data_IF_337695489804
#
_entry.id   IF_337695489804
#
_cell.length_a   1.000
_cell.length_b   1.000
_cell.length_c   1.000
_cell.angle_alpha   90.00
_cell.angle_beta   90.00
_cell.angle_gamma   90.00
#
_symmetry.space_group_name_H-M   'P 1'
#
loop_
_entity.id
_entity.type
_entity.pdbx_description
1 polymer ?
#
# COMPACT_ATOMS: atom_id res chain seq x y z
N UNK A 1 -17.89 -10.15 -19.92
CA UNK A 1 -16.16 -9.09 -19.94
C UNK A 1 -16.35 -8.55 -18.31
N UNK A 2 -15.43 -9.37 -17.88
CA UNK A 2 -14.61 -9.01 -16.29
C UNK A 2 -13.86 -8.00 -15.86
N UNK A 3 -14.77 -6.33 -15.98
CA UNK A 3 -13.94 -5.24 -15.28
C UNK A 3 -13.46 -5.53 -14.15
N UNK A 4 -12.31 -6.84 -14.12
CA UNK A 4 -11.68 -6.66 -12.97
C UNK A 4 -11.11 -6.23 -12.21
N UNK A 5 -11.25 -6.44 -10.92
CA UNK A 5 -10.57 -4.97 -9.65
C UNK A 5 -9.75 -3.92 -10.33
N UNK A 6 -10.56 -2.79 -10.07
CA UNK A 6 -10.21 -1.58 -10.93
C UNK A 6 -9.64 -0.89 -9.37
N UNK A 7 -8.57 0.04 -9.52
CA UNK A 7 -8.46 1.01 -8.43
C UNK A 7 -9.39 1.98 -7.62
N UNK A 8 -10.22 2.27 -8.79
CA UNK A 8 -12.09 2.61 -8.33
C UNK A 8 -12.35 1.83 -6.49
N UNK A 9 -11.93 0.59 -7.06
CA UNK A 9 -12.49 0.05 -5.66
C UNK A 9 -12.00 0.36 -4.51
N UNK A 10 -10.69 1.31 -4.31
CA UNK A 10 -9.97 1.08 -3.23
C UNK A 10 -10.34 3.09 -3.03
N UNK A 11 -10.92 3.82 -3.82
CA UNK A 11 -11.55 5.09 -3.84
C UNK A 11 -12.16 5.00 -3.08
N UNK A 12 -13.73 3.67 -3.34
CA UNK A 12 -14.59 3.39 -2.49
C UNK A 12 -14.98 3.11 -1.16
N UNK A 13 -13.40 2.56 -0.64
CA UNK A 13 -12.70 1.86 0.64
C UNK A 13 -12.60 3.27 1.36
N UNK A 14 -11.63 3.79 0.75
CA UNK A 14 -11.22 5.22 1.22
C UNK A 14 -12.56 6.24 1.94
N UNK A 15 -13.66 6.22 1.07
CA UNK A 15 -14.85 7.18 1.05
C UNK A 15 -15.30 6.28 2.55
N UNK A 16 -15.39 5.45 2.61
CA UNK A 16 -16.44 4.61 3.74
C UNK A 16 -15.55 4.67 5.00
N UNK A 17 -14.30 4.62 4.90
CA UNK A 17 -13.22 4.80 6.29
C UNK A 17 -13.61 6.38 6.76
N UNK A 18 -13.30 7.39 5.69
CA UNK A 18 -13.34 8.75 6.03
C UNK A 18 -15.01 8.51 6.78
N UNK A 19 -16.17 8.39 5.97
CA UNK A 19 -17.38 7.89 6.94
C UNK A 19 -17.15 7.81 8.19
N UNK A 20 -16.39 6.33 8.25
CA UNK A 20 -16.52 5.63 9.41
C UNK A 20 -15.63 6.61 10.89
N UNK A 21 -14.44 7.25 10.23
CA UNK A 21 -13.48 8.16 10.80
C UNK A 21 -14.34 9.45 11.55
N UNK A 22 -15.34 9.62 10.89
CA UNK A 22 -16.35 10.85 11.40
C UNK A 22 -17.04 10.43 12.41
N UNK A 23 -17.50 9.56 12.07
CA UNK A 23 -18.25 8.62 13.44
C UNK A 23 -17.64 8.53 14.35
N UNK A 24 -16.53 7.82 14.51
CA UNK A 24 -15.62 7.70 15.45
C UNK A 24 -15.16 8.99 16.44
N UNK A 25 -15.38 10.55 16.04
CA UNK A 25 -15.02 11.38 16.21
C UNK A 25 -15.36 11.95 17.77
N UNK A 26 -16.25 11.20 17.83
CA UNK A 26 -17.12 11.45 19.21
C UNK A 26 -17.54 9.95 20.33
N UNK A 27 -16.52 9.23 19.48
CA UNK A 27 -16.81 7.61 20.37
C UNK A 27 -15.58 7.54 21.71
N UNK A 28 -16.30 6.88 22.50
CA UNK A 28 -15.21 6.91 24.10
C UNK A 28 -14.02 6.36 23.48
N UNK A 29 -13.25 6.79 24.89
CA UNK A 29 -11.73 6.18 24.55
C UNK A 29 -10.92 4.61 24.29
N UNK A 30 -11.86 4.26 24.60
CA UNK A 30 -12.08 2.52 24.42
C UNK A 30 -11.60 2.18 22.48
N UNK A 31 -12.53 2.88 21.78
CA UNK A 31 -12.21 3.12 20.33
C UNK A 31 -11.30 3.67 19.96
N UNK A 32 -10.37 4.30 20.90
CA UNK A 32 -9.38 5.15 20.30
C UNK A 32 -8.03 4.32 19.24
N UNK A 33 -7.95 3.56 19.44
CA UNK A 33 -7.08 2.14 19.02
C UNK A 33 -7.65 1.81 17.69
N UNK A 34 -8.70 1.54 17.76
CA UNK A 34 -9.24 1.22 16.21
C UNK A 34 -9.89 2.67 15.47
N UNK A 35 -10.15 3.38 16.15
CA UNK A 35 -10.23 4.60 15.47
C UNK A 35 -8.32 5.07 14.62
N UNK A 36 -7.12 4.59 14.99
CA UNK A 36 -6.22 5.07 15.25
C UNK A 36 -5.80 3.99 13.97
N UNK A 37 -6.18 2.64 13.84
CA UNK A 37 -5.74 2.08 13.13
C UNK A 37 -6.64 1.74 11.92
N UNK A 38 -7.85 2.59 11.79
CA UNK A 38 -8.70 2.69 10.97
C UNK A 38 -7.71 3.92 10.16
N UNK A 39 -7.45 4.64 10.78
CA UNK A 39 -6.60 5.50 10.18
C UNK A 39 -5.01 5.19 9.29
N UNK A 40 -4.44 4.36 9.82
CA UNK A 40 -3.72 4.10 9.53
C UNK A 40 -4.11 3.24 8.00
N UNK A 41 -4.90 2.43 8.16
CA UNK A 41 -5.43 1.19 6.67
C UNK A 41 -5.42 2.93 5.92
N UNK A 42 -6.35 3.68 6.26
CA UNK A 42 -6.63 4.59 4.92
C UNK A 42 -5.57 5.35 4.30
N UNK A 43 -4.42 5.76 5.49
CA UNK A 43 -2.81 6.25 4.77
C UNK A 43 -2.37 5.13 3.60
N UNK A 44 -2.34 3.22 4.18
CA UNK A 44 -1.86 2.25 3.66
C UNK A 44 -2.22 2.21 2.33
N UNK A 45 -3.40 2.14 2.09
CA UNK A 45 -4.62 2.26 1.20
C UNK A 45 -4.43 3.39 -0.14
N UNK A 46 -4.23 4.40 0.51
CA UNK A 46 -3.91 5.30 -0.05
C UNK A 46 -2.22 5.26 -0.75
N UNK A 47 -1.68 4.70 -0.14
CA UNK A 47 -0.07 4.48 -0.78
C UNK A 47 -0.44 3.22 -1.98
N UNK A 48 -0.95 2.16 -1.53
CA UNK A 48 -1.61 1.02 -2.67
C UNK A 48 -2.22 1.22 -4.06
N UNK A 49 -3.13 2.80 -3.53
CA UNK A 49 -3.83 3.53 -5.14
C UNK A 49 -3.04 4.21 -5.93
N UNK A 50 -1.58 4.60 -5.52
CA UNK A 50 -0.94 5.40 -6.60
C UNK A 50 0.10 4.08 -7.49
N UNK A 51 -0.22 2.63 -7.51
CA UNK A 51 0.77 1.90 -7.92
C UNK A 51 -0.29 0.88 -9.26
N UNK A 52 0.41 0.76 -10.27
CA UNK A 52 -0.03 0.15 -11.36
C UNK A 52 0.60 -1.43 -10.96
N UNK A 53 -0.22 -1.87 -10.20
CA UNK A 53 -0.02 -3.88 -10.02
C UNK A 53 0.29 -4.54 -10.98
N UNK A 54 1.13 -5.52 -10.96
CA UNK A 54 1.51 -7.00 -12.20
C UNK A 54 -0.01 -7.56 -12.07
N UNK A 55 -0.30 -8.45 -12.69
CA UNK A 55 -0.99 -9.95 -12.68
C UNK A 55 -1.34 -10.24 -11.32
N UNK A 56 0.06 -10.86 -10.57
CA UNK A 56 -0.12 -11.62 -9.67
C UNK A 56 -0.34 -10.69 -8.43
N UNK A 57 0.31 -9.24 -8.32
CA UNK A 57 -0.25 -8.64 -7.55
C UNK A 57 -1.68 -8.10 -7.19
N UNK A 58 -2.16 -8.04 -8.73
CA UNK A 58 -3.53 -7.63 -8.53
C UNK A 58 -4.05 -8.72 -8.00
N UNK A 59 -4.68 -9.73 -8.13
CA UNK A 59 -5.77 -10.95 -7.89
C UNK A 59 -5.38 -10.86 -5.98
N UNK A 60 -4.30 -10.59 -5.55
CA UNK A 60 -3.69 -10.66 -3.86
C UNK A 60 -3.83 -9.27 -3.53
N UNK A 61 -4.25 -8.16 -4.10
CA UNK A 61 -5.02 -6.69 -4.19
C UNK A 61 -6.42 -6.79 -4.11
N UNK A 62 -6.78 -7.77 -4.69
CA UNK A 62 -8.24 -7.41 -4.70
C UNK A 62 -8.63 -8.14 -3.50
N UNK A 63 -8.06 -9.79 -3.16
CA UNK A 63 -8.55 -10.39 -1.92
C UNK A 63 -8.54 -9.23 -1.03
N UNK A 64 -7.45 -8.53 -0.82
CA UNK A 64 -7.62 -7.61 0.58
C UNK A 64 -8.14 -6.72 0.34
N UNK A 65 -9.01 -5.89 -0.58
CA UNK A 65 -9.60 -5.14 -1.14
C UNK A 65 -10.95 -5.19 -0.11
N UNK A 66 -11.26 -6.90 -0.62
CA UNK A 66 -12.36 -7.59 -0.56
C UNK A 66 -12.99 -7.70 0.94
N UNK A 67 -11.62 -8.15 2.13
CA UNK A 67 -11.76 -8.20 2.97
C UNK A 67 -11.38 -6.72 3.84
N UNK A 68 -10.94 -5.66 3.00
CA UNK A 68 -11.35 -4.54 3.68
C UNK A 68 -12.74 -3.73 3.73
N UNK A 69 -13.27 -4.40 2.71
CA UNK A 69 -14.66 -4.10 2.78
C UNK A 69 -15.76 -4.84 3.47
N UNK A 70 -15.27 -5.81 3.93
CA UNK A 70 -15.70 -6.96 4.67
C UNK A 70 -15.73 -6.22 6.36
N UNK A 71 -14.63 -5.98 6.46
CA UNK A 71 -13.99 -5.61 7.86
C UNK A 71 -14.92 -3.71 8.31
N UNK A 72 -15.22 -3.14 6.87
CA UNK A 72 -16.00 -1.87 7.09
C UNK A 72 -17.18 -2.13 7.51
N UNK A 73 -18.00 -3.12 6.78
CA UNK A 73 -19.01 -3.49 6.83
C UNK A 73 -19.70 -4.35 8.33
N UNK A 74 -18.65 -4.64 8.69
CA UNK A 74 -18.56 -5.17 9.97
C UNK A 74 -18.65 -4.28 11.16
N UNK A 75 -17.48 -3.42 10.96
CA UNK A 75 -17.77 -1.92 12.10
C UNK A 75 -19.06 -1.54 11.46
N UNK A 76 -19.59 -1.35 10.36
CA UNK A 76 -20.78 -0.49 10.25
C UNK A 76 -21.60 -1.09 11.28
N UNK A 77 -22.23 -2.68 10.66
CA UNK A 77 -22.88 -3.74 11.62
C UNK A 77 -23.15 -3.30 13.24
N UNK A 78 -21.74 -3.29 13.60
CA UNK A 78 -21.56 -3.22 14.91
C UNK A 78 -22.15 -1.52 15.37
N UNK A 79 -21.66 -0.71 15.04
CA UNK A 79 -22.01 0.78 14.94
C UNK A 79 -23.76 0.85 14.79
N UNK A 80 -24.14 0.33 14.02
CA UNK A 80 -25.67 -0.40 13.08
C UNK A 80 -26.56 -0.60 14.63
N UNK A 81 -26.14 -1.85 15.35
CA UNK A 81 -26.77 -2.52 15.80
C UNK A 81 -26.85 -1.55 17.24
N UNK A 82 -25.92 -0.72 17.27
CA UNK A 82 -26.04 0.44 18.35
C UNK A 82 -26.69 1.70 18.18
N UNK A 83 -26.89 1.91 17.21
CA UNK A 83 -27.72 3.20 16.92
C UNK A 83 -29.63 2.52 17.06
N UNK A 84 -29.83 1.49 16.83
CA UNK A 84 -31.25 0.97 16.89
C UNK A 84 -31.31 0.84 18.26
N UNK A 85 -30.28 0.35 19.81
CA UNK A 85 -30.61 0.33 20.73
C UNK A 85 -30.99 1.67 21.14
N UNK A 86 -30.33 3.08 20.82
CA UNK A 86 -30.24 4.09 21.33
C UNK A 86 -31.44 4.66 20.50
N UNK A 87 -32.60 4.95 20.95
CA UNK A 87 -33.99 5.39 20.35
C UNK A 87 -33.77 7.13 20.46
N UNK A 88 -32.66 7.77 20.01
CA UNK A 88 -32.52 9.02 19.88
C UNK A 88 -31.39 9.30 18.35
N UNK A 89 -31.70 10.07 17.84
CA UNK A 89 -30.88 10.79 16.18
C UNK A 89 -29.52 11.01 16.58
N UNK A 90 -28.69 11.04 17.71
CA UNK A 90 -27.78 11.50 18.25
C UNK A 90 -26.71 10.45 18.60
N UNK A 91 -25.37 9.87 17.57
CA UNK A 91 -24.73 9.17 18.04
C UNK A 91 -24.14 9.64 19.02
N UNK A 92 -23.66 10.91 19.58
CA UNK A 92 -22.76 11.23 20.76
C UNK A 92 -23.50 10.45 21.97
N UNK A 93 -24.96 10.60 21.84
CA UNK A 93 -25.48 9.65 23.23
C UNK A 93 -25.40 7.93 23.22
N UNK A 94 -25.80 7.93 22.16
CA UNK A 94 -25.33 6.24 22.09
C UNK A 94 -24.34 5.91 22.35
N UNK A 95 -23.04 6.74 21.94
CA UNK A 95 -21.65 6.24 22.07
C UNK A 95 -21.62 6.00 23.84
N UNK A 96 -22.33 7.06 24.80
CA UNK A 96 -21.80 6.94 26.33
C UNK A 96 -22.80 5.65 27.10
N UNK A 97 -23.25 5.49 26.33
CA UNK A 97 -24.10 4.45 26.74
C UNK A 97 -23.95 2.93 26.47
N UNK A 98 -22.36 3.52 25.83
CA UNK A 98 -22.10 2.16 25.17
C UNK A 98 -21.06 1.02 25.76
N UNK A 99 -21.47 -0.31 25.95
CA UNK A 99 -20.55 -0.98 26.93
C UNK A 99 -20.51 -2.15 25.76
N UNK A 100 -19.38 -2.12 24.68
CA UNK A 100 -18.99 -3.12 24.22
C UNK A 100 -18.28 -4.24 24.91
N UNK A 101 -18.81 -5.02 24.56
CA UNK A 101 -18.20 -6.49 25.01
C UNK A 101 -16.53 -6.25 24.43
N UNK A 102 -15.16 -6.39 25.79
CA UNK A 102 -14.01 -6.37 25.55
C UNK A 102 -13.87 -7.26 24.67
N UNK A 103 -14.60 -8.52 24.21
CA UNK A 103 -13.78 -9.03 23.72
C UNK A 103 -14.29 -8.88 21.76
N UNK A 104 -15.53 -8.11 21.66
CA UNK A 104 -15.91 -7.69 20.41
C UNK A 104 -14.61 -6.77 20.10
N UNK A 105 -14.21 -5.77 20.79
CA UNK A 105 -13.49 -4.99 20.16
C UNK A 105 -12.19 -5.56 20.07
N UNK A 106 -11.84 -6.44 20.90
CA UNK A 106 -10.55 -7.15 20.47
C UNK A 106 -10.30 -7.71 18.87
N UNK A 107 -11.77 -8.51 19.16
CA UNK A 107 -11.13 -9.34 17.61
C UNK A 107 -11.45 -8.20 16.67
N UNK A 108 -12.54 -7.10 16.47
CA UNK A 108 -11.82 -6.07 15.65
C UNK A 108 -10.66 -5.91 15.43
N UNK A 109 -10.07 -5.24 16.71
CA UNK A 109 -8.60 -4.82 16.66
C UNK A 109 -7.84 -5.64 16.02
N UNK A 110 -8.08 -6.98 16.44
CA UNK A 110 -6.84 -8.11 15.97
C UNK A 110 -7.06 -7.92 14.30
N UNK A 111 -8.20 -7.93 13.79
CA UNK A 111 -8.41 -8.04 12.30
C UNK A 111 -8.09 -6.77 11.59
N UNK A 112 -7.96 -5.95 12.00
CA UNK A 112 -7.68 -4.61 11.59
C UNK A 112 -5.94 -4.60 11.36
N UNK A 113 -5.73 -4.90 12.64
CA UNK A 113 -4.04 -5.11 12.67
C UNK A 113 -3.73 -5.72 11.45
N UNK A 114 -4.04 -7.07 11.42
CA UNK A 114 -3.81 -8.23 10.51
C UNK A 114 -4.03 -7.38 9.34
N UNK A 115 -5.20 -6.89 8.90
CA UNK A 115 -5.24 -6.28 7.29
C UNK A 115 -4.07 -5.38 7.06
N UNK A 116 -3.82 -3.88 8.32
CA UNK A 116 -2.61 -3.24 8.30
C UNK A 116 -1.79 -3.87 7.71
N UNK A 117 -1.19 -4.58 8.49
CA UNK A 117 -0.19 -5.93 8.25
C UNK A 117 0.49 -6.23 7.15
N UNK A 118 -0.62 -6.91 6.11
CA UNK A 118 -1.20 -7.87 4.77
C UNK A 118 -0.96 -6.81 3.98
N UNK A 119 -1.65 -5.43 4.36
CA UNK A 119 -1.67 -4.67 3.16
C UNK A 119 -0.34 -3.82 3.02
N UNK A 120 0.66 -3.48 4.53
CA UNK A 120 1.84 -3.06 4.65
C UNK A 120 2.77 -4.09 4.01
N UNK A 121 2.70 -5.26 4.00
CA UNK A 121 3.83 -6.15 3.45
C UNK A 121 3.50 -6.02 1.91
N UNK A 122 2.55 -6.10 1.44
CA UNK A 122 2.48 -6.00 -0.17
C UNK A 122 2.70 -4.71 -0.88
N UNK A 123 2.38 -3.43 0.02
CA UNK A 123 3.24 -2.06 -0.47
C UNK A 123 4.61 -2.57 -0.21
N UNK A 124 5.38 -2.82 0.38
CA UNK A 124 6.52 -3.24 0.72
C UNK A 124 6.95 -3.41 -0.74
N UNK A 125 6.14 -4.60 -1.20
CA UNK A 125 6.87 -5.53 -2.01
C UNK A 125 7.12 -5.44 -3.60
N UNK A 126 5.50 -4.17 -3.62
CA UNK A 126 5.62 -3.51 -5.21
C UNK A 126 6.60 -2.68 -4.94
N UNK A 127 6.34 -1.83 -3.68
CA UNK A 127 7.94 -1.08 -4.10
C UNK A 127 9.40 -1.09 -4.70
N UNK A 128 9.65 -3.17 -3.63
CA UNK A 128 10.67 -3.77 -3.94
C UNK A 128 11.12 -4.15 -5.29
N UNK A 129 9.53 -4.51 -6.18
CA UNK A 129 9.83 -4.82 -7.18
C UNK A 129 9.82 -3.63 -8.28
N UNK A 130 9.66 -2.57 -7.71
CA UNK A 130 9.56 -1.74 -8.73
C UNK A 130 11.11 -0.96 -8.52
N UNK A 131 11.56 -0.90 -7.54
CA UNK A 131 13.08 -0.24 -7.17
C UNK A 131 14.05 -1.40 -8.16
N UNK A 132 14.02 -2.79 -7.96
CA UNK A 132 14.34 -3.84 -8.79
C UNK A 132 14.37 -3.73 -10.57
N UNK A 133 13.35 -3.60 -10.74
CA UNK A 133 12.94 -3.37 -12.05
C UNK A 133 13.91 -2.06 -12.60
N UNK A 134 14.03 -0.87 -12.20
CA UNK A 134 14.83 0.19 -12.26
C UNK A 134 16.13 0.31 -12.13
N UNK A 135 16.88 -0.72 -11.50
CA UNK A 135 18.23 -1.41 -11.36
C UNK A 135 18.47 -2.22 -12.21
N UNK A 136 17.71 -3.06 -12.58
CA UNK A 136 18.18 -3.59 -13.79
C UNK A 136 18.09 -2.99 -15.29
N UNK A 137 16.71 -2.36 -15.21
CA UNK A 137 16.32 -0.70 -16.74
C UNK A 137 18.27 -0.33 -16.54
N UNK A 138 18.33 0.04 -15.50
CA UNK A 138 19.56 0.73 -15.19
C UNK A 138 21.41 -0.09 -15.98
N UNK A 139 21.02 -0.92 -15.28
CA UNK A 139 22.15 -1.82 -15.61
C UNK A 139 22.25 -2.13 -17.25
N UNK A 140 21.30 -2.57 -17.43
CA UNK A 140 21.05 -2.75 -19.08
C UNK A 140 21.39 -1.81 -20.03
N UNK A 141 21.07 -0.10 -19.32
CA UNK A 141 21.44 0.82 -20.09
C UNK A 141 23.12 1.13 -20.36
N UNK A 142 23.74 0.64 -18.99
CA UNK A 142 25.24 0.70 -18.46
C UNK A 142 25.61 -0.53 -19.89
N UNK A 143 25.57 -1.36 -19.66
CA UNK A 143 25.64 -2.61 -20.24
C UNK A 143 25.65 -2.35 -22.24
N UNK A 144 24.72 -1.61 -22.12
CA UNK A 144 24.57 -1.56 -23.68
C UNK A 144 25.62 -0.43 -24.21
N UNK A 145 25.80 0.71 -23.38
CA UNK A 145 27.06 1.90 -23.24
C UNK A 145 28.51 1.04 -23.74
N UNK A 146 28.56 0.40 -23.13
CA UNK A 146 29.92 -0.53 -22.92
C UNK A 146 30.23 -1.50 -24.31
N UNK A 147 29.18 -1.78 -24.96
CA UNK A 147 29.01 -2.84 -26.28
C UNK A 147 28.42 -2.36 -27.05
N UNK A 148 28.11 -0.90 -27.42
CA UNK A 148 28.22 0.16 -28.27
C UNK A 148 29.75 0.55 -28.55
N UNK A 149 30.45 0.98 -27.05
CA UNK A 149 31.49 1.63 -27.15
C UNK A 149 32.81 0.23 -27.51
N UNK A 150 32.25 -0.99 -27.62
CA UNK A 150 33.34 -2.00 -27.55
C UNK A 150 33.15 -2.14 -29.27
N UNK A 151 31.90 -2.18 -29.67
CA UNK A 151 31.36 -2.07 -31.06
C UNK A 151 31.61 -1.33 -32.00
N UNK A 152 32.05 0.35 -31.66
CA UNK A 152 32.42 1.25 -32.37
C UNK A 152 33.48 1.42 -33.05
N UNK A 153 33.58 1.74 -34.55
CA UNK A 153 34.61 1.54 -35.65
C UNK A 153 36.13 1.96 -34.75
N UNK A 154 36.41 3.17 -33.81
CA UNK A 154 36.94 3.40 -32.82
C UNK A 154 38.02 2.22 -32.03
N UNK A 155 37.28 1.33 -31.42
CA UNK A 155 37.83 0.56 -30.80
C UNK A 155 38.50 -0.97 -31.41
N UNK A 156 38.30 -0.98 -33.04
CA UNK A 156 38.76 -1.67 -34.15
C UNK A 156 40.08 -1.28 -34.77
N UNK A 157 39.63 0.35 -34.86
CA UNK A 157 40.81 1.62 -35.39
C UNK A 157 42.09 1.42 -34.43
N UNK A 158 41.85 1.34 -32.98
CA UNK A 158 42.65 1.83 -31.54
C UNK A 158 43.38 0.38 -31.13
N UNK A 159 43.34 -0.87 -31.68
CA UNK A 159 44.22 -1.98 -31.57
C UNK A 159 45.73 -1.14 -30.94
N UNK A 160 46.15 -1.24 -29.86
CA UNK A 160 47.04 -0.47 -29.46
C UNK A 160 47.09 0.86 -28.80
N UNK A 161 46.71 1.25 -28.69
CA UNK A 161 46.81 2.64 -27.91
C UNK A 161 46.54 2.58 -26.46
N UNK A 162 47.15 3.22 -25.54
CA UNK A 162 46.55 2.98 -24.01
C UNK A 162 45.65 4.24 -23.87
N UNK A 163 44.44 3.42 -23.33
CA UNK A 163 43.25 4.33 -22.56
C UNK A 163 43.75 5.26 -21.10
N UNK A 164 43.42 6.30 -21.52
CA UNK A 164 43.41 7.28 -20.44
C UNK A 164 42.21 6.92 -20.00
N UNK A 165 42.15 7.33 -18.64
CA UNK A 165 40.80 7.24 -17.53
C UNK A 165 40.69 8.27 -17.03
N UNK A 166 39.87 9.70 -17.48
CA UNK A 166 39.95 11.13 -16.78
C UNK A 166 39.38 10.80 -15.69
N UNK A 167 40.26 11.74 -14.46
CA UNK A 167 40.08 11.83 -12.87
C UNK A 167 40.27 10.68 -12.10
N UNK A 168 41.27 9.93 -12.27
CA UNK A 168 41.88 8.87 -11.40
C UNK A 168 43.51 8.53 -11.79
N UNK A 169 44.25 9.18 -12.74
CA UNK A 169 45.34 9.64 -13.38
C UNK A 169 46.05 8.30 -13.41
N UNK A 170 45.12 7.44 -13.89
CA UNK A 170 45.65 6.11 -13.95
C UNK A 170 45.76 5.24 -15.80
N UNK A 171 46.25 4.98 -16.03
CA UNK A 171 46.68 4.15 -17.52
C UNK A 171 46.29 2.88 -17.70
N UNK A 172 45.26 2.54 -18.21
CA UNK A 172 45.04 1.22 -18.27
C UNK A 172 45.86 0.33 -19.75
N UNK A 173 47.26 0.13 -18.97
CA UNK A 173 48.13 -0.76 -19.93
C UNK A 173 47.92 -2.33 -19.96
N UNK A 174 47.58 -2.83 -21.09
CA UNK A 174 47.98 -4.33 -20.99
C UNK A 174 49.97 -4.67 -20.92
#
# INVERSE_FOLDING_TARGET
MSFGFSIGDFLGIIKDIHHLRRVFNGAPAQFKFLNDEVRRLSIIIQDVETYIPNAAQKDKLEQIANECKELIQEIWTVIGKYREIGQSSSIKHAWKRLKLDPEDVRELRDRVCSLVESLTAINVRITQDQVQELVNYKNEEQHQKYLDWLSSESFTADRGKPIYQPGTGRWFIE
#
